data_IF_424551669272
#
_entry.id   IF_424551669272
#
_cell.length_a   1.000
_cell.length_b   1.000
_cell.length_c   1.000
_cell.angle_alpha   90.00
_cell.angle_beta   90.00
_cell.angle_gamma   90.00
#
_symmetry.space_group_name_H-M   'P 1'
#
loop_
_entity.id
_entity.type
_entity.pdbx_description
1 polymer ?
#
# COMPACT_ATOMS: atom_id res chain seq x y z
N UNK A 1 7.15 36.89 18.57
CA UNK A 1 7.40 35.65 18.44
C UNK A 1 7.89 35.06 17.24
N UNK A 2 8.90 34.62 16.45
CA UNK A 2 8.96 34.44 15.42
C UNK A 2 8.44 33.18 15.15
N UNK A 3 7.11 33.12 14.34
CA UNK A 3 6.78 31.64 14.09
C UNK A 3 7.81 30.54 13.60
N UNK A 4 7.22 29.54 13.76
CA UNK A 4 7.92 27.86 13.34
C UNK A 4 8.02 27.77 11.96
N UNK A 5 9.55 28.28 11.73
CA UNK A 5 9.61 27.83 10.28
C UNK A 5 9.57 26.64 9.93
N UNK A 6 8.95 25.78 10.40
CA UNK A 6 9.48 24.28 9.67
C UNK A 6 7.35 23.94 8.91
N UNK A 7 8.14 23.05 7.94
CA UNK A 7 6.70 22.66 7.45
C UNK A 7 5.91 22.24 8.19
N UNK A 8 4.96 22.64 8.60
CA UNK A 8 3.75 22.38 9.26
C UNK A 8 3.10 20.95 9.10
N UNK A 9 2.40 20.56 9.99
CA UNK A 9 1.51 19.18 9.87
C UNK A 9 0.78 19.22 9.51
N UNK A 10 0.25 18.60 8.27
CA UNK A 10 -1.11 19.07 7.09
C UNK A 10 -2.26 18.43 8.51
N UNK A 11 -2.69 18.94 8.86
CA UNK A 11 -4.11 18.29 9.82
C UNK A 11 -5.16 18.22 8.46
N UNK A 12 -5.32 16.87 8.54
CA UNK A 12 -6.62 16.03 7.79
C UNK A 12 -7.58 17.11 7.45
N UNK A 13 -8.00 17.23 8.81
CA UNK A 13 -9.43 17.94 8.95
C UNK A 13 -9.31 19.16 8.94
N UNK A 14 -8.42 20.04 8.51
CA UNK A 14 -8.40 21.40 8.66
C UNK A 14 -7.94 22.13 6.80
N UNK A 15 -7.10 20.97 6.29
CA UNK A 15 -6.69 21.41 5.17
C UNK A 15 -7.33 20.39 3.99
N UNK A 16 -7.74 21.06 2.57
CA UNK A 16 -8.21 19.82 2.04
C UNK A 16 -7.19 19.31 0.96
N UNK A 17 -7.08 18.26 1.23
CA UNK A 17 -6.28 16.84 0.45
C UNK A 17 -6.46 17.01 -0.72
N UNK A 18 -5.87 17.14 -1.61
CA UNK A 18 -6.31 16.69 -2.99
C UNK A 18 -6.96 15.22 -3.28
N UNK A 19 -7.85 15.35 -3.98
CA UNK A 19 -8.69 14.26 -4.49
C UNK A 19 -8.11 13.14 -5.68
N UNK A 20 -6.69 12.80 -5.65
CA UNK A 20 -5.99 12.55 -6.34
C UNK A 20 -5.11 11.32 -6.00
N UNK A 21 -4.66 10.55 -6.52
CA UNK A 21 -3.56 8.86 -5.99
C UNK A 21 -2.17 9.61 -5.29
N UNK A 22 -2.00 10.13 -4.25
CA UNK A 22 -0.89 10.50 -4.14
C UNK A 22 0.21 9.33 -3.22
N UNK A 23 -0.41 8.50 -2.41
CA UNK A 23 0.21 7.24 -1.69
C UNK A 23 0.32 6.23 -2.78
N UNK A 24 1.79 6.46 -2.92
CA UNK A 24 1.99 5.40 -3.75
C UNK A 24 2.73 3.82 -2.42
N UNK A 25 2.62 2.80 -3.10
CA UNK A 25 3.56 1.57 -2.84
C UNK A 25 4.29 0.98 -3.21
N UNK A 26 5.62 0.55 -3.29
CA UNK A 26 6.68 -0.02 -3.52
C UNK A 26 6.95 -1.65 -2.74
N UNK A 27 6.86 -2.69 -3.22
CA UNK A 27 6.59 -3.46 -2.75
C UNK A 27 7.85 -4.31 -3.05
N UNK A 28 8.56 -5.17 -1.96
CA UNK A 28 9.98 -5.61 -2.53
C UNK A 28 9.91 -7.06 -1.61
N UNK A 29 10.03 -7.96 -2.43
CA UNK A 29 10.58 -9.52 -1.70
C UNK A 29 11.55 -9.78 -1.75
N UNK A 30 12.18 -10.27 -0.32
CA UNK A 30 13.28 -10.65 0.28
C UNK A 30 13.80 -11.82 -0.08
N UNK A 31 14.80 -12.18 -0.41
CA UNK A 31 14.81 -13.61 -0.68
C UNK A 31 14.44 -15.05 -0.17
N UNK A 32 14.00 -14.40 0.83
CA UNK A 32 13.05 -15.34 1.96
C UNK A 32 11.73 -15.81 1.90
N UNK A 33 11.47 -14.68 0.73
CA UNK A 33 9.87 -14.64 0.80
C UNK A 33 8.72 -13.52 1.21
N UNK A 34 9.94 -13.15 2.06
CA UNK A 34 9.35 -11.79 2.96
C UNK A 34 8.88 -10.88 2.48
N UNK A 35 7.78 -10.10 2.10
CA UNK A 35 7.38 -8.72 1.60
C UNK A 35 7.45 -7.79 2.18
N UNK A 36 8.09 -6.98 1.48
CA UNK A 36 8.71 -5.88 2.21
C UNK A 36 7.79 -4.53 1.58
N UNK A 37 6.67 -3.54 2.35
CA UNK A 37 6.69 -2.41 1.21
C UNK A 37 6.63 -1.45 1.93
N UNK A 38 7.24 -0.50 1.68
CA UNK A 38 7.58 0.67 1.35
C UNK A 38 6.43 1.66 0.99
N UNK A 39 5.85 2.79 1.68
CA UNK A 39 5.01 4.12 1.35
C UNK A 39 5.90 5.25 0.57
N UNK A 40 5.34 5.81 -0.12
CA UNK A 40 5.87 7.28 -0.42
C UNK A 40 4.48 8.12 -0.93
N UNK A 41 4.67 9.03 -0.98
CA UNK A 41 3.48 10.26 -1.59
C UNK A 41 3.99 10.40 -3.05
N UNK A 42 3.86 10.47 -3.62
CA UNK A 42 4.47 10.93 -5.25
C UNK A 42 2.81 11.04 -5.98
N UNK A 43 2.77 12.44 -6.44
CA UNK A 43 1.89 12.76 -7.25
C UNK A 43 2.44 14.12 -8.33
N UNK A 44 2.19 13.88 -9.52
CA UNK A 44 3.54 15.35 -10.20
C UNK A 44 2.65 15.87 -10.37
N UNK A 45 1.29 16.15 -10.17
CA UNK A 45 0.21 17.00 -10.79
C UNK A 45 -0.21 17.99 -9.29
N UNK A 46 0.64 17.27 -7.78
CA UNK A 46 0.24 17.57 -6.59
C UNK A 46 0.78 19.39 -6.35
N UNK A 47 0.44 20.28 -5.92
CA UNK A 47 1.54 21.52 -5.41
C UNK A 47 3.11 20.78 -4.63
N UNK A 48 3.79 21.26 -5.00
CA UNK A 48 5.25 20.32 -4.32
C UNK A 48 5.53 20.76 -3.00
N UNK A 49 4.66 22.00 -2.52
CA UNK A 49 5.12 22.02 -1.09
C UNK A 49 4.12 21.47 0.00
N UNK A 50 2.91 20.86 -0.96
CA UNK A 50 1.80 19.92 -0.23
C UNK A 50 2.77 18.33 -0.12
N UNK A 51 3.05 18.04 -1.06
CA UNK A 51 3.52 16.96 -1.38
C UNK A 51 5.26 16.79 -0.36
N UNK A 52 5.87 17.70 -0.25
CA UNK A 52 6.68 17.71 0.50
C UNK A 52 6.05 17.49 1.88
N UNK A 53 4.97 18.01 2.63
CA UNK A 53 4.58 18.64 3.78
C UNK A 53 4.38 16.89 4.46
N UNK A 54 3.44 16.20 3.06
CA UNK A 54 3.40 15.08 3.53
C UNK A 54 4.18 13.88 3.16
N UNK A 55 5.00 14.34 2.59
CA UNK A 55 6.87 12.76 2.51
C UNK A 55 7.11 13.29 4.02
N UNK A 56 7.54 14.91 4.41
CA UNK A 56 7.81 14.55 5.90
C UNK A 56 7.25 14.29 6.96
N UNK A 57 6.04 14.00 6.93
CA UNK A 57 4.93 13.77 7.95
C UNK A 57 4.90 12.45 7.85
N UNK A 58 5.43 11.55 6.81
CA UNK A 58 5.86 9.89 6.31
C UNK A 58 6.83 9.87 6.98
N UNK A 59 8.25 10.93 7.28
CA UNK A 59 9.22 10.66 7.32
C UNK A 59 9.13 10.79 8.74
N UNK A 60 8.53 11.91 9.17
CA UNK A 60 8.64 12.27 10.82
C UNK A 60 7.99 11.51 11.78
N UNK A 61 6.49 10.63 11.14
CA UNK A 61 6.51 9.79 12.13
C UNK A 61 6.45 8.24 11.99
N UNK A 62 7.95 8.26 11.37
CA UNK A 62 8.82 6.57 11.06
C UNK A 62 7.72 6.02 10.29
N UNK A 63 6.71 6.49 9.84
CA UNK A 63 5.59 5.48 9.46
C UNK A 63 6.57 4.17 8.85
N UNK A 64 7.06 4.58 7.63
CA UNK A 64 7.93 3.22 6.61
C UNK A 64 8.88 2.31 8.26
N UNK A 65 9.62 3.23 9.22
CA UNK A 65 10.13 2.10 10.00
C UNK A 65 10.00 1.78 10.94
N UNK A 66 8.80 2.16 11.59
CA UNK A 66 7.70 2.04 12.42
C UNK A 66 7.12 0.89 11.77
N UNK A 67 6.24 0.79 11.07
CA UNK A 67 5.55 -0.28 9.90
C UNK A 67 6.60 -1.35 9.28
N UNK A 68 7.23 -1.33 9.09
CA UNK A 68 8.35 -2.33 8.98
C UNK A 68 8.98 -3.19 9.78
N UNK A 69 8.63 -3.18 11.15
CA UNK A 69 8.73 -4.05 12.74
C UNK A 69 7.37 -4.55 13.21
N UNK A 70 6.30 -3.66 13.13
CA UNK A 70 5.45 -3.66 13.71
C UNK A 70 3.76 -4.15 12.59
N UNK A 71 4.03 -3.32 11.44
CA UNK A 71 2.37 -2.94 10.78
C UNK A 71 2.84 -4.27 9.44
N UNK A 72 4.02 -4.16 8.74
CA UNK A 72 3.95 -4.81 7.33
C UNK A 72 3.96 -6.46 7.89
N UNK A 73 4.56 -6.51 8.87
CA UNK A 73 4.73 -7.74 9.91
C UNK A 73 3.07 -8.16 10.25
N UNK A 74 2.46 -7.35 10.80
CA UNK A 74 1.32 -7.63 11.49
C UNK A 74 -0.15 -7.80 10.85
N UNK A 75 -0.14 -6.28 10.38
CA UNK A 75 -1.56 -5.64 9.45
C UNK A 75 -1.23 -6.01 8.10
N UNK A 76 -0.64 -6.17 7.15
CA UNK A 76 0.11 -6.26 6.10
C UNK A 76 -0.17 -7.79 5.82
N UNK A 77 0.71 -8.62 6.59
CA UNK A 77 0.66 -10.50 7.04
C UNK A 77 -0.98 -10.74 7.40
N UNK A 78 -1.73 -10.18 7.79
CA UNK A 78 -2.78 -10.31 8.46
C UNK A 78 -3.90 -10.23 7.09
N UNK A 79 -3.54 -8.70 6.71
CA UNK A 79 -4.74 -8.65 5.92
C UNK A 79 -4.51 -9.45 4.24
N UNK A 80 -3.41 -9.86 4.24
CA UNK A 80 -2.99 -10.85 3.12
C UNK A 80 -3.43 -12.21 3.63
N UNK A 81 -3.18 -12.76 4.59
CA UNK A 81 -3.77 -14.03 5.53
C UNK A 81 -4.92 -14.45 5.17
N UNK A 82 -5.92 -12.93 6.08
CA UNK A 82 -7.43 -13.22 5.56
C UNK A 82 -7.83 -13.58 4.17
N UNK A 83 -7.44 -12.78 3.35
CA UNK A 83 -7.66 -12.68 1.84
C UNK A 83 -7.25 -14.08 1.12
N UNK A 84 -6.10 -14.81 1.69
CA UNK A 84 -4.99 -15.44 1.08
C UNK A 84 -6.05 -16.83 0.28
N UNK A 85 -6.51 -17.49 0.90
CA UNK A 85 -7.58 -18.32 0.59
C UNK A 85 -8.41 -17.85 -1.06
N UNK A 86 -8.90 -17.05 -0.81
CA UNK A 86 -9.66 -16.30 -1.78
C UNK A 86 -8.67 -16.01 -3.02
N UNK A 87 -7.54 -15.39 -3.07
CA UNK A 87 -6.67 -15.00 -3.84
C UNK A 87 -6.11 -16.22 -4.11
N UNK A 88 -5.23 -17.35 -3.81
CA UNK A 88 -4.75 -18.30 -3.98
C UNK A 88 -5.81 -19.13 -5.09
N UNK A 89 -7.63 -19.14 -4.70
CA UNK A 89 -8.46 -19.54 -5.18
C UNK A 89 -8.76 -19.09 -6.61
N UNK A 90 -8.68 -17.85 -6.36
CA UNK A 90 -8.68 -16.66 -8.00
C UNK A 90 -7.42 -17.18 -8.59
N UNK A 91 -6.52 -17.18 -8.43
CA UNK A 91 -5.24 -17.17 -8.85
C UNK A 91 -5.19 -18.53 -9.91
N UNK A 92 -5.63 -19.85 -9.93
CA UNK A 92 -5.99 -21.07 -10.32
C UNK A 92 -6.76 -20.14 -11.78
N UNK A 93 -7.46 -19.14 -12.15
CA UNK A 93 -8.03 -18.77 -13.10
C UNK A 93 -7.31 -17.88 -13.86
N UNK A 94 -6.16 -18.16 -13.54
CA UNK A 94 -5.22 -17.68 -14.62
C UNK A 94 -4.32 -16.27 -13.68
N UNK A 95 -3.36 -15.89 -14.47
CA UNK A 95 -2.64 -14.29 -13.70
C UNK A 95 -3.32 -13.24 -14.25
N UNK A 96 -3.98 -12.81 -15.15
CA UNK A 96 -4.63 -11.91 -15.56
C UNK A 96 -6.41 -11.91 -15.20
N UNK A 97 -6.32 -13.07 -14.66
CA UNK A 97 -7.82 -12.83 -13.62
C UNK A 97 -7.49 -12.52 -12.36
N UNK A 98 -6.43 -12.74 -12.11
CA UNK A 98 -6.03 -12.66 -10.20
C UNK A 98 -5.58 -11.06 -10.16
N UNK A 99 -4.69 -10.64 -11.42
CA UNK A 99 -3.98 -9.07 -11.20
C UNK A 99 -5.38 -7.99 -11.64
N UNK A 100 -6.96 -8.49 -12.67
CA UNK A 100 -8.28 -7.94 -12.92
C UNK A 100 -8.44 -7.82 -11.12
N UNK A 101 -8.86 -9.47 -10.39
CA UNK A 101 -9.40 -8.97 -9.00
C UNK A 101 -8.89 -7.84 -8.32
N UNK A 102 -7.39 -8.39 -7.94
CA UNK A 102 -6.64 -7.13 -7.37
C UNK A 102 -6.60 -5.56 -7.32
N UNK A 103 -7.03 -5.55 -8.64
CA UNK A 103 -7.42 -3.70 -9.16
C UNK A 103 -9.10 -3.52 -8.61
N UNK A 104 -10.00 -4.16 -9.01
CA UNK A 104 -11.47 -4.50 -8.37
C UNK A 104 -11.07 -4.66 -6.80
N UNK A 105 -10.53 -4.92 -6.31
CA UNK A 105 -10.43 -4.65 -4.57
C UNK A 105 -10.09 -3.71 -4.15
N UNK A 106 -8.96 -3.60 -4.82
CA UNK A 106 -8.58 -1.61 -4.63
C UNK A 106 -9.20 -0.86 -4.63
N UNK A 107 -10.14 -0.77 -6.19
CA UNK A 107 -11.27 -0.25 -6.25
C UNK A 107 -12.56 0.27 -5.34
N UNK A 108 -12.46 -1.12 -5.05
CA UNK A 108 -13.83 -1.29 -3.89
C UNK A 108 -13.12 -0.90 -2.51
N UNK A 109 -11.87 -0.87 -1.90
CA UNK A 109 -11.57 -0.45 -1.05
C UNK A 109 -11.33 1.09 -0.85
N UNK A 110 -11.32 1.66 -2.22
CA UNK A 110 -11.66 3.16 -2.46
C UNK A 110 -12.79 3.85 -2.05
N UNK A 111 -13.90 3.48 -2.14
CA UNK A 111 -15.40 3.84 -1.38
C UNK A 111 -15.13 3.61 0.04
N UNK A 112 -14.45 2.86 0.42
CA UNK A 112 -14.42 2.57 2.05
C UNK A 112 -13.52 3.23 3.17
N UNK A 113 -12.14 3.48 2.51
CA UNK A 113 -10.99 3.89 3.19
C UNK A 113 -10.47 5.26 2.78
N UNK A 114 -10.72 5.45 1.27
CA UNK A 114 -10.46 6.51 0.37
C UNK A 114 -8.96 6.29 -0.49
N UNK A 115 -8.84 6.94 -2.04
CA UNK A 115 -7.91 6.54 -2.39
C UNK A 115 -6.43 6.62 -1.89
N UNK A 116 -5.68 7.20 -0.75
CA UNK A 116 -4.88 6.92 -0.22
C UNK A 116 -4.76 5.94 1.07
N UNK A 117 -5.49 5.12 1.16
CA UNK A 117 -5.40 4.14 1.93
C UNK A 117 -4.53 3.18 1.82
N UNK A 118 -3.41 2.72 3.01
CA UNK A 118 -1.99 1.86 2.37
C UNK A 118 -2.72 0.08 1.94
N UNK A 119 -3.45 0.22 2.40
CA UNK A 119 -4.70 -1.04 1.72
C UNK A 119 -4.87 -1.29 0.21
N UNK A 120 -5.40 0.19 0.15
CA UNK A 120 -5.59 0.77 -1.62
C UNK A 120 -4.32 0.19 -2.71
N UNK A 121 -3.24 1.30 -1.97
CA UNK A 121 -2.15 1.59 -2.62
C UNK A 121 -1.57 0.23 -2.84
N UNK A 122 -0.81 -0.83 -1.37
CA UNK A 122 -0.88 -1.94 -1.45
C UNK A 122 -1.32 -2.76 -2.77
N UNK A 123 -2.53 -3.07 -2.85
CA UNK A 123 -3.47 -3.96 -3.86
C UNK A 123 -2.75 -3.49 -5.65
N UNK A 124 -2.52 -1.90 -5.41
CA UNK A 124 -2.66 -1.47 -7.10
C UNK A 124 -1.00 -1.99 -7.22
N UNK A 125 -0.19 -1.96 -6.20
CA UNK A 125 1.29 -2.44 -6.58
C UNK A 125 1.50 -3.74 -7.17
N UNK A 126 0.78 -4.84 -5.82
CA UNK A 126 0.65 -5.77 -6.27
C UNK A 126 -0.06 -6.62 -7.30
N UNK A 127 -0.86 -5.93 -7.64
CA UNK A 127 -1.21 -6.50 -9.45
C UNK A 127 -1.17 -5.97 -10.22
N UNK A 128 0.54 -4.67 -10.24
CA UNK A 128 1.19 -4.11 -11.23
C UNK A 128 1.97 -5.27 -11.59
N UNK A 129 2.41 -6.00 -10.25
CA UNK A 129 3.63 -6.70 -9.75
C UNK A 129 3.50 -8.24 -10.51
N UNK A 130 3.91 -8.81 -11.94
CA UNK A 130 4.01 -9.54 -12.45
C UNK A 130 4.54 -11.12 -11.54
N UNK A 131 5.82 -10.72 -11.29
CA UNK A 131 6.23 -12.00 -10.28
C UNK A 131 5.22 -12.05 -9.09
N UNK A 132 4.73 -11.31 -8.50
CA UNK A 132 3.48 -11.74 -7.39
C UNK A 132 1.99 -12.68 -8.24
N UNK A 133 1.82 -11.82 -9.19
CA UNK A 133 0.74 -12.05 -10.02
C UNK A 133 0.81 -13.57 -10.28
N UNK A 134 1.90 -14.09 -11.37
CA UNK A 134 2.49 -15.09 -11.69
C UNK A 134 2.72 -16.30 -10.85
N UNK A 135 2.99 -15.87 -9.20
CA UNK A 135 3.04 -16.65 -8.44
C UNK A 135 3.19 -16.57 -7.11
N UNK A 136 1.97 -15.77 -6.85
CA UNK A 136 1.24 -15.61 -5.22
C UNK A 136 1.95 -16.84 -4.33
N UNK A 137 1.93 -17.84 -4.52
CA UNK A 137 2.50 -18.99 -3.18
C UNK A 137 3.40 -18.83 -2.68
N UNK A 138 4.71 -18.22 -3.56
CA UNK A 138 5.77 -17.93 -3.40
C UNK A 138 6.22 -16.99 -1.93
N UNK A 139 4.97 -16.36 -1.94
CA UNK A 139 4.86 -14.85 -0.95
C UNK A 139 3.94 -15.19 -0.14
N UNK A 140 2.55 -15.96 -0.08
CA UNK A 140 1.16 -15.91 0.16
C UNK A 140 1.56 -17.00 1.65
N UNK A 141 2.51 -17.89 0.77
CA UNK A 141 2.77 -19.29 1.22
C UNK A 141 1.62 -20.71 0.76
N UNK A 142 1.99 -21.80 0.59
CA UNK A 142 1.45 -22.87 0.11
C UNK A 142 -0.52 -22.94 -0.08
N UNK A 143 -1.60 -23.15 -0.82
CA UNK A 143 -2.67 -23.04 -0.59
C UNK A 143 -3.09 -24.07 0.48
N UNK A 144 -4.25 -24.03 1.11
CA UNK A 144 -4.44 -24.73 2.31
C UNK A 144 -4.69 -25.73 1.79
N UNK A 145 -4.05 -27.25 2.39
CA UNK A 145 -4.23 -28.56 2.21
C UNK A 145 -5.40 -29.03 2.63
N UNK A 146 -6.36 -29.14 1.64
CA UNK A 146 -7.66 -29.73 1.42
C UNK A 146 -7.63 -31.27 2.85
#
# INVERSE_FOLDING_TARGET
MPAAQGPGLIHAYFQPLPDEDFLQADADFDADGTLSVTFRVENPAMDPALAAKLQFQLERLKLNARYRAQVNKYLLNKYLSEQRTAMLMLHVAGEAVFSEYLHRSSAALVASYGRNDWRVALLRTLAADRAFCSAPERYLGPPPVA
#
